data_IF_815429985646
#
_entry.id   IF_815429985646
#
_cell.length_a   1.000
_cell.length_b   1.000
_cell.length_c   1.000
_cell.angle_alpha   90.00
_cell.angle_beta   90.00
_cell.angle_gamma   90.00
#
_symmetry.space_group_name_H-M   'P 1'
#
loop_
_entity.id
_entity.type
_entity.pdbx_description
1 polymer ?
#
# COMPACT_ATOMS: atom_id res chain seq x y z
N UNK A 1 11.26 -10.59 2.78
CA UNK A 1 11.88 -9.31 2.66
C UNK A 1 10.91 -8.66 3.99
N UNK A 2 10.94 -7.32 4.44
CA UNK A 2 10.15 -7.14 5.06
C UNK A 2 9.33 -6.05 4.15
N UNK A 3 8.12 -5.92 4.82
CA UNK A 3 7.22 -5.69 4.42
C UNK A 3 5.48 -5.29 5.24
N UNK A 4 5.13 -4.42 4.89
CA UNK A 4 4.24 -3.43 6.00
C UNK A 4 2.53 -3.07 4.77
N UNK A 5 1.52 -3.73 5.70
CA UNK A 5 0.37 -3.68 4.97
C UNK A 5 -0.49 -2.64 6.11
N UNK A 6 -0.76 -1.73 5.45
CA UNK A 6 -1.57 -0.40 6.09
C UNK A 6 -3.00 -1.16 6.03
N UNK A 7 -4.12 -0.56 7.14
CA UNK A 7 -5.35 -0.94 7.41
C UNK A 7 -6.12 0.37 7.82
N UNK A 8 -7.50 0.18 7.85
CA UNK A 8 -8.07 0.90 9.22
C UNK A 8 -8.07 0.62 10.38
N UNK A 9 -8.14 1.28 11.43
CA UNK A 9 -8.14 1.00 13.24
C UNK A 9 -9.17 -0.17 13.06
N UNK A 10 -8.67 -1.22 14.12
CA UNK A 10 -9.92 -2.09 14.46
C UNK A 10 -9.89 -3.80 12.98
N UNK A 11 -9.13 -3.39 12.45
CA UNK A 11 -9.19 -4.18 11.28
C UNK A 11 -7.77 -5.02 11.30
N UNK A 12 -6.68 -4.92 12.08
CA UNK A 12 -5.43 -5.48 12.39
C UNK A 12 -5.54 -7.08 12.72
N UNK A 13 -6.22 -6.93 13.14
CA UNK A 13 -6.30 -8.75 13.68
C UNK A 13 -7.12 -9.74 12.15
N UNK A 14 -7.71 -9.17 11.32
CA UNK A 14 -8.71 -9.58 10.63
C UNK A 14 -7.29 -9.84 9.21
N UNK A 15 -6.75 -8.24 8.84
CA UNK A 15 -5.42 -8.15 8.23
C UNK A 15 -4.26 -9.35 8.24
N UNK A 16 -4.25 -9.38 9.72
CA UNK A 16 -2.82 -10.14 10.38
C UNK A 16 -3.58 -11.69 9.80
N UNK A 17 -5.26 -12.36 9.86
CA UNK A 17 -5.35 -13.56 9.72
C UNK A 17 -5.12 -13.98 7.94
N UNK A 18 -5.40 -12.80 7.23
CA UNK A 18 -5.27 -12.59 5.75
C UNK A 18 -4.23 -13.23 4.98
N UNK A 19 -2.96 -12.23 5.92
CA UNK A 19 -1.42 -11.80 5.50
C UNK A 19 -0.88 -13.74 6.00
N UNK A 20 -1.15 -14.50 7.40
CA UNK A 20 -1.08 -15.63 7.48
C UNK A 20 -1.57 -16.90 6.26
N UNK A 21 -2.71 -16.85 5.81
CA UNK A 21 -3.57 -17.73 5.02
C UNK A 21 -2.89 -17.02 3.69
N UNK A 22 -2.46 -16.29 3.21
CA UNK A 22 -1.15 -16.46 2.15
C UNK A 22 -0.17 -16.55 2.26
N UNK A 23 0.55 -17.08 3.43
CA UNK A 23 1.71 -17.79 4.11
C UNK A 23 3.03 -16.55 4.21
N UNK A 24 2.40 -15.28 4.76
CA UNK A 24 3.05 -14.53 5.39
C UNK A 24 3.92 -14.79 6.49
N UNK A 25 5.08 -14.74 6.71
CA UNK A 25 5.74 -15.14 8.36
C UNK A 25 6.09 -13.73 8.51
N UNK A 26 6.80 -13.90 9.83
CA UNK A 26 6.94 -13.31 10.81
C UNK A 26 5.64 -12.19 11.16
N UNK A 27 4.72 -12.17 11.26
CA UNK A 27 3.52 -11.55 10.85
C UNK A 27 3.10 -10.86 12.26
N UNK A 28 3.02 -9.47 12.62
CA UNK A 28 3.14 -8.53 13.89
C UNK A 28 1.86 -7.38 13.23
N UNK A 29 1.14 -7.42 14.50
CA UNK A 29 0.14 -6.42 14.29
C UNK A 29 0.85 -4.57 14.91
N UNK A 30 0.63 -3.61 14.37
CA UNK A 30 1.10 -2.42 14.33
C UNK A 30 -0.56 -1.68 14.04
N UNK A 31 -0.33 -0.31 14.88
CA UNK A 31 -1.40 0.69 14.78
C UNK A 31 -1.61 0.83 13.60
N UNK A 32 -3.14 0.50 12.96
CA UNK A 32 -3.43 0.43 11.81
C UNK A 32 -2.65 -0.11 10.57
N UNK A 33 -1.76 -0.84 10.36
CA UNK A 33 -1.05 -1.67 9.83
C UNK A 33 -0.75 -3.04 10.17
N UNK A 34 0.01 -3.88 9.68
CA UNK A 34 0.43 -5.11 10.25
C UNK A 34 2.13 -5.45 9.60
N UNK A 35 2.92 -5.72 9.80
CA UNK A 35 4.23 -5.95 9.63
C UNK A 35 4.10 -7.48 9.72
N UNK A 36 5.43 -7.79 8.07
CA UNK A 36 5.22 -9.23 7.95
C UNK A 36 6.19 -9.37 7.17
N UNK A 37 7.29 -10.73 7.08
CA UNK A 37 7.74 -10.80 5.97
C UNK A 37 7.45 -11.82 4.90
N UNK A 38 7.84 -11.85 3.82
CA UNK A 38 7.64 -12.53 2.45
C UNK A 38 8.78 -12.28 1.56
N UNK A 39 8.74 -12.67 -0.01
CA UNK A 39 9.44 -12.82 -0.84
C UNK A 39 8.54 -11.98 -1.99
N UNK A 40 9.10 -12.02 -3.42
CA UNK A 40 8.42 -10.69 -4.25
C UNK A 40 6.86 -11.61 -4.60
N UNK A 41 6.75 -13.00 -4.20
CA UNK A 41 5.40 -13.42 -4.80
C UNK A 41 4.41 -13.40 -3.36
N UNK A 42 4.94 -12.54 -2.74
CA UNK A 42 3.71 -12.10 -1.36
C UNK A 42 3.31 -10.94 -1.41
N UNK A 43 4.60 -10.07 -1.78
CA UNK A 43 4.61 -8.50 -2.43
C UNK A 43 3.26 -8.47 -3.79
N UNK A 44 3.42 -9.79 -4.47
CA UNK A 44 2.48 -9.10 -5.41
C UNK A 44 1.12 -10.03 -5.06
N UNK A 45 1.11 -11.20 -4.37
CA UNK A 45 -0.48 -11.83 -3.70
C UNK A 45 -1.08 -10.75 -3.17
N UNK A 46 -0.53 -9.81 -2.02
CA UNK A 46 -1.28 -9.11 -1.06
C UNK A 46 -1.19 -7.61 -1.74
N UNK A 47 -0.61 -7.53 -2.95
CA UNK A 47 -1.82 -6.03 -3.49
C UNK A 47 -2.69 -6.73 -4.05
N UNK A 48 -2.88 -7.88 -4.35
CA UNK A 48 -3.60 -8.61 -5.72
C UNK A 48 -5.24 -9.05 -5.06
N UNK A 49 -4.77 -9.75 -3.68
CA UNK A 49 -5.42 -10.94 -2.72
C UNK A 49 -5.92 -10.31 -1.24
N UNK A 50 -5.16 -9.26 -0.76
CA UNK A 50 -5.94 -8.65 0.69
C UNK A 50 -7.16 -8.12 0.70
N UNK A 51 -8.12 -8.08 1.11
CA UNK A 51 -9.43 -7.51 1.13
C UNK A 51 -9.00 -6.23 2.19
N UNK A 52 -8.71 -6.42 3.45
CA UNK A 52 -8.33 -5.60 4.40
C UNK A 52 -7.06 -4.56 4.29
N UNK A 53 -6.54 -4.71 3.36
CA UNK A 53 -5.40 -3.83 3.51
C UNK A 53 -5.91 -2.52 2.24
N UNK A 54 -5.25 -1.08 3.11
CA UNK A 54 -5.19 -0.06 1.85
C UNK A 54 -3.93 -0.02 1.33
N UNK A 55 -2.99 -0.54 1.44
CA UNK A 55 -1.47 -0.28 0.81
C UNK A 55 -0.55 -1.36 1.53
N UNK A 56 0.53 -1.67 0.18
CA UNK A 56 1.64 -2.28 0.77
C UNK A 56 2.46 -1.87 0.53
N UNK A 57 3.36 -1.93 1.85
CA UNK A 57 4.40 -1.11 1.74
C UNK A 57 5.71 -1.61 1.72
N UNK A 58 6.95 -1.18 1.07
CA UNK A 58 8.45 -1.85 1.66
C UNK A 58 9.34 -1.14 1.92
N UNK A 59 9.43 -0.93 3.01
CA UNK A 59 10.68 -0.17 4.01
C UNK A 59 11.85 -0.52 3.55
N UNK A 60 12.32 0.97 2.92
CA UNK A 60 14.00 0.26 2.52
C UNK A 60 14.71 1.59 3.54
N UNK A 61 14.98 2.26 4.24
CA UNK A 61 15.29 2.54 5.33
C UNK A 61 14.30 3.23 6.16
N UNK A 62 15.35 3.24 7.90
CA UNK A 62 14.50 3.31 8.82
C UNK A 62 15.80 4.35 10.01
N UNK A 63 15.02 5.22 10.34
CA UNK A 63 16.03 6.06 11.56
C UNK A 63 15.51 7.31 12.29
N UNK A 64 16.56 7.38 13.60
CA UNK A 64 15.29 8.15 14.33
C UNK A 64 15.54 10.15 13.75
N UNK A 65 14.87 10.84 13.76
CA UNK A 65 14.63 12.36 13.51
C UNK A 65 14.08 13.13 14.31
N UNK A 66 14.59 13.86 14.91
CA UNK A 66 14.38 15.33 15.51
C UNK A 66 13.89 16.54 14.95
N UNK A 67 14.25 16.74 14.05
CA UNK A 67 14.67 18.05 13.01
C UNK A 67 14.53 17.97 11.53
N UNK A 68 14.47 18.92 11.12
CA UNK A 68 14.42 18.73 9.33
C UNK A 68 15.76 18.64 8.77
N UNK A 69 16.53 18.92 9.50
CA UNK A 69 18.43 19.17 8.77
C UNK A 69 18.51 17.39 9.24
N UNK A 70 17.97 16.92 10.07
CA UNK A 70 18.43 15.15 10.33
C UNK A 70 17.16 14.47 9.57
N UNK A 71 15.99 15.37 9.15
CA UNK A 71 15.25 14.22 8.08
C UNK A 71 15.61 14.22 6.76
N UNK A 72 16.29 15.71 6.24
CA UNK A 72 16.96 15.79 5.05
C UNK A 72 17.99 14.88 4.86
N UNK A 73 19.02 15.22 5.74
CA UNK A 73 20.25 14.43 5.49
C UNK A 73 20.00 12.70 5.61
N UNK A 74 19.05 12.65 6.40
CA UNK A 74 19.61 11.18 6.26
C UNK A 74 18.26 10.88 4.79
N UNK A 75 17.35 10.88 4.41
CA UNK A 75 16.68 10.92 2.91
C UNK A 75 17.98 11.40 1.85
N UNK A 76 18.67 12.25 1.86
CA UNK A 76 19.51 12.27 1.11
C UNK A 76 20.98 11.32 0.92
N UNK A 77 21.12 10.89 1.86
CA UNK A 77 22.31 9.74 1.82
C UNK A 77 21.84 8.44 1.41
N UNK A 78 20.54 8.21 1.38
CA UNK A 78 19.98 7.06 0.39
C UNK A 78 20.36 6.94 -0.86
N UNK A 79 20.97 5.74 -1.35
CA UNK A 79 21.33 5.73 -3.29
C UNK A 79 20.12 5.28 -3.69
N UNK A 80 19.10 6.27 -4.09
CA UNK A 80 18.10 5.99 -4.88
C UNK A 80 18.22 5.64 -6.37
N UNK A 81 19.19 5.50 -6.83
CA UNK A 81 19.48 5.48 -7.94
C UNK A 81 18.81 3.62 -7.62
N UNK A 82 19.30 3.17 -6.92
CA UNK A 82 19.05 1.32 -6.49
C UNK A 82 17.08 1.40 -7.31
N UNK A 83 16.46 2.49 -6.95
CA UNK A 83 14.98 2.28 -6.92
C UNK A 83 14.17 3.23 -8.47
N UNK A 84 14.98 4.10 -8.37
CA UNK A 84 14.75 4.71 -10.05
C UNK A 84 15.59 5.80 -10.50
N UNK A 85 15.62 6.17 -11.82
CA UNK A 85 16.61 7.10 -12.59
C UNK A 85 16.47 8.14 -12.64
N UNK A 86 17.03 9.14 -13.15
CA UNK A 86 16.81 10.73 -13.39
C UNK A 86 15.79 10.98 -14.08
N UNK A 87 15.57 10.41 -15.10
CA UNK A 87 14.27 10.28 -16.21
C UNK A 87 13.00 10.14 -15.78
N UNK A 88 12.87 9.16 -14.28
CA UNK A 88 11.95 8.84 -13.85
C UNK A 88 10.87 10.49 -13.24
N UNK A 89 9.89 9.17 -12.11
CA UNK A 89 9.04 10.24 -11.80
C UNK A 89 8.65 10.01 -10.52
N UNK A 90 8.66 11.12 -9.44
CA UNK A 90 8.52 10.43 -7.79
C UNK A 90 7.24 11.12 -7.86
N UNK A 91 6.83 10.68 -6.94
CA UNK A 91 5.71 11.31 -5.53
C UNK A 91 6.05 10.49 -3.77
N UNK A 92 5.79 11.76 -2.96
CA UNK A 92 6.15 11.84 -1.86
C UNK A 92 5.18 11.91 -0.75
N UNK A 93 4.83 10.90 0.09
CA UNK A 93 3.56 10.90 0.39
C UNK A 93 4.14 10.71 2.13
N UNK A 94 3.55 11.47 3.21
CA UNK A 94 3.86 11.31 4.45
C UNK A 94 2.70 11.29 5.78
N UNK A 95 3.02 10.31 6.15
CA UNK A 95 1.88 10.51 7.51
C UNK A 95 3.16 10.85 9.08
N UNK A 96 2.65 11.62 9.85
CA UNK A 96 3.41 12.04 10.74
C UNK A 96 2.34 12.09 12.69
N UNK A 97 3.19 11.59 13.27
CA UNK A 97 2.44 11.71 14.58
C UNK A 97 3.63 12.09 15.39
N UNK A 98 4.14 12.77 15.99
CA UNK A 98 5.67 13.51 16.69
C UNK A 98 5.21 14.55 16.85
N UNK A 99 5.98 14.98 18.07
CA UNK A 99 5.96 15.92 18.86
C UNK A 99 7.28 17.03 18.31
N UNK A 100 8.13 16.58 17.18
CA UNK A 100 8.85 17.35 16.24
C UNK A 100 8.67 17.82 14.88
N UNK A 101 7.41 17.44 14.11
CA UNK A 101 7.19 17.62 13.17
C UNK A 101 5.58 17.94 12.97
N UNK A 102 4.64 18.53 12.94
CA UNK A 102 3.22 18.62 13.16
C UNK A 102 2.78 18.75 11.57
N UNK A 103 3.61 18.76 10.53
CA UNK A 103 3.03 18.79 9.34
C UNK A 103 3.10 17.96 7.96
N UNK A 104 2.36 16.81 7.79
CA UNK A 104 2.88 15.61 6.85
C UNK A 104 3.17 16.18 5.53
N UNK A 105 2.26 17.42 4.81
CA UNK A 105 2.73 17.87 3.67
C UNK A 105 4.45 18.36 3.47
N UNK A 106 4.52 19.05 4.67
CA UNK A 106 5.84 19.86 4.40
C UNK A 106 7.27 18.83 4.67
N UNK A 107 6.76 17.57 5.80
CA UNK A 107 7.98 16.48 5.83
C UNK A 107 7.96 15.63 3.77
N UNK A 108 6.51 16.12 3.58
CA UNK A 108 6.92 15.13 2.01
C UNK A 108 7.43 15.93 1.29
N UNK A 109 7.44 17.40 1.05
CA UNK A 109 8.27 18.47 0.06
C UNK A 109 9.73 17.71 0.74
N UNK A 110 9.77 18.11 1.92
CA UNK A 110 11.33 18.29 2.32
C UNK A 110 11.64 16.73 2.18
N UNK A 111 11.63 15.90 2.08
CA UNK A 111 11.81 14.39 1.28
C UNK A 111 12.10 14.39 -0.32
N UNK A 112 10.81 15.14 -0.70
CA UNK A 112 11.25 15.47 -1.85
C UNK A 112 12.37 15.53 -2.46
N UNK A 113 12.30 17.12 -1.79
CA UNK A 113 13.42 18.09 -2.37
C UNK A 113 15.01 17.29 -2.30
N UNK A 114 15.23 16.38 -0.91
CA UNK A 114 16.59 15.83 -0.26
C UNK A 114 16.73 14.54 -1.51
N UNK A 115 15.84 14.11 -1.72
CA UNK A 115 15.84 13.10 -3.46
C UNK A 115 16.02 13.90 -4.46
N UNK A 116 15.76 15.17 -4.80
CA UNK A 116 15.36 15.78 -6.18
C UNK A 116 17.50 15.99 -5.94
N UNK A 117 17.62 16.75 -4.81
CA UNK A 117 18.98 17.19 -4.92
C UNK A 117 20.03 16.25 -4.76
N UNK A 118 19.72 15.14 -4.15
CA UNK A 118 20.73 13.81 -4.33
C UNK A 118 21.01 13.37 -5.69
N UNK A 119 19.90 13.60 -6.34
CA UNK A 119 20.45 13.32 -7.99
C UNK A 119 20.86 14.32 -9.08
N UNK A 120 20.28 15.33 -8.57
CA UNK A 120 21.08 16.66 -9.32
C UNK A 120 22.84 17.18 -8.46
N UNK A 121 23.06 16.71 -7.82
CA UNK A 121 24.39 16.47 -7.28
C UNK A 121 25.38 15.23 -7.99
N UNK A 122 24.53 13.98 -8.06
CA UNK A 122 25.38 12.73 -8.43
C UNK A 122 25.33 13.36 -9.97
N UNK A 123 24.20 13.09 -10.76
CA UNK A 123 23.72 13.15 -12.54
C UNK A 123 23.44 14.86 -13.10
N UNK A 124 23.91 16.03 -12.42
CA UNK A 124 23.25 16.84 -13.06
C UNK A 124 22.09 17.88 -13.47
N UNK A 125 21.26 16.28 -12.93
CA UNK A 125 19.85 16.56 -13.18
C UNK A 125 18.94 16.32 -12.72
N UNK A 126 17.46 16.62 -12.22
CA UNK A 126 16.78 16.46 -11.12
C UNK A 126 15.36 15.74 -11.72
N UNK A 127 14.45 14.13 -10.86
CA UNK A 127 13.84 14.04 -11.46
C UNK A 127 12.46 14.78 -11.45
N UNK A 128 11.43 14.34 -12.30
CA UNK A 128 10.18 15.26 -12.64
C UNK A 128 9.51 14.72 -11.40
N UNK A 129 8.35 15.95 -10.74
CA UNK A 129 7.22 15.63 -9.75
C UNK A 129 6.00 14.79 -10.97
N UNK A 130 5.39 13.99 -10.37
CA UNK A 130 4.26 13.42 -10.69
C UNK A 130 3.09 12.82 -9.79
N UNK A 131 2.33 13.70 -9.28
CA UNK A 131 1.41 12.70 -8.21
C UNK A 131 0.12 11.98 -9.01
N UNK A 132 0.36 11.88 -10.03
CA UNK A 132 -0.63 10.79 -10.25
C UNK A 132 0.05 9.55 -11.71
N UNK A 133 -0.09 8.49 -10.99
CA UNK A 133 1.20 7.41 -11.50
C UNK A 133 2.59 7.15 -11.52
N UNK A 134 3.15 8.03 -11.13
CA UNK A 134 4.85 8.09 -10.46
C UNK A 134 5.12 6.59 -10.87
N UNK A 135 6.91 6.36 -11.41
CA UNK A 135 7.47 5.86 -11.53
C UNK A 135 8.14 4.95 -10.18
N UNK A 136 7.98 5.92 -8.83
CA UNK A 136 8.47 5.65 -7.21
C UNK A 136 7.42 6.53 -6.51
N UNK A 137 6.33 6.02 -5.94
CA UNK A 137 5.81 6.52 -4.64
C UNK A 137 6.47 6.41 -3.28
N UNK A 138 7.38 7.14 -2.24
CA UNK A 138 8.07 7.08 -1.41
C UNK A 138 6.69 7.33 -0.28
N UNK A 139 6.78 6.78 0.41
CA UNK A 139 5.75 6.87 2.00
C UNK A 139 6.96 6.93 3.21
N UNK A 140 6.38 8.34 3.58
CA UNK A 140 7.11 8.85 4.77
C UNK A 140 6.40 8.35 5.91
N UNK A 141 6.70 7.84 7.34
CA UNK A 141 5.89 7.92 8.04
C UNK A 141 7.15 7.72 9.26
N UNK A 142 6.41 9.14 10.13
CA UNK A 142 7.12 8.98 11.25
C UNK A 142 6.37 9.28 12.64
N UNK A 143 6.76 8.06 13.66
CA UNK A 143 6.11 7.95 14.68
C UNK A 143 7.11 8.37 15.68
N UNK A 144 6.50 9.35 16.54
CA UNK A 144 7.32 9.74 17.86
C UNK A 144 8.65 10.45 16.81
N UNK A 145 9.70 9.81 17.41
CA UNK A 145 11.24 9.88 16.81
C UNK A 145 11.54 9.03 15.76
N UNK A 146 11.17 7.66 15.34
CA UNK A 146 11.48 7.18 14.77
C UNK A 146 10.65 7.35 12.89
N UNK A 147 11.61 7.39 12.08
CA UNK A 147 11.28 7.49 10.83
C UNK A 147 11.25 6.34 9.82
N UNK A 148 10.42 6.19 9.38
CA UNK A 148 10.19 4.50 8.16
C UNK A 148 9.97 4.96 6.50
N UNK A 149 11.42 4.89 6.23
CA UNK A 149 10.83 5.44 4.08
C UNK A 149 10.77 4.31 3.31
N UNK A 150 9.15 3.59 2.71
CA UNK A 150 8.93 2.78 2.39
C UNK A 150 8.70 2.92 0.78
N UNK A 151 8.93 2.35 -0.14
CA UNK A 151 8.44 2.30 -1.22
C UNK A 151 7.13 2.15 -1.36
N UNK A 152 5.96 2.54 -1.73
CA UNK A 152 4.45 2.22 -2.16
C UNK A 152 3.92 0.91 -3.15
N UNK A 153 4.23 0.08 -2.99
CA UNK A 153 3.72 -1.31 -3.87
C UNK A 153 2.43 -0.83 -4.21
N UNK A 154 1.94 -0.37 -3.91
CA UNK A 154 -0.23 -0.38 -4.22
C UNK A 154 -0.32 0.58 -5.41
N UNK A 155 0.38 2.14 -5.63
CA UNK A 155 0.49 3.36 -5.50
C UNK A 155 -0.76 4.02 -5.23
N UNK A 156 -2.25 3.35 -5.42
CA UNK A 156 -3.05 3.77 -4.96
C UNK A 156 -3.69 2.76 -4.02
N UNK A 157 -4.56 3.60 -3.26
CA UNK A 157 -5.28 3.26 -2.23
C UNK A 157 -5.85 1.81 -2.66
N UNK A 158 -6.01 0.71 -1.97
CA UNK A 158 -6.17 -0.67 -2.60
C UNK A 158 -7.71 -0.74 -2.49
N UNK A 159 -8.81 0.02 -1.67
CA UNK A 159 -9.80 0.23 -1.47
C UNK A 159 -10.25 0.58 -3.20
N UNK A 160 -9.82 1.35 -4.11
CA UNK A 160 -10.59 1.53 -4.94
C UNK A 160 -9.93 0.31 -5.89
N UNK A 161 -11.18 -0.55 -6.00
CA UNK A 161 -11.33 -1.90 -6.63
C UNK A 161 -11.39 -1.74 -8.05
N UNK A 162 -12.36 -0.74 -8.59
CA UNK A 162 -12.35 -0.45 -10.14
C UNK A 162 -13.86 -0.89 -10.61
N UNK A 163 -14.51 -1.17 -9.52
CA UNK A 163 -16.24 -1.66 -10.05
C UNK A 163 -16.82 -0.61 -9.88
N UNK A 164 -16.78 0.59 -8.98
CA UNK A 164 -17.57 1.51 -8.83
C UNK A 164 -17.74 2.21 -10.49
N UNK A 165 -19.20 2.09 -10.83
CA UNK A 165 -19.59 2.84 -11.90
C UNK A 165 -19.90 4.40 -11.92
N UNK A 166 -20.58 4.23 -10.58
CA UNK A 166 -21.36 5.60 -10.52
C UNK A 166 -20.89 6.09 -8.89
N UNK A 167 -20.76 6.96 -8.43
CA UNK A 167 -20.68 7.33 -7.01
C UNK A 167 -22.19 8.37 -6.12
N UNK A 168 -22.39 7.12 -5.30
CA UNK A 168 -23.47 8.06 -4.69
C UNK A 168 -23.05 8.86 -3.65
N UNK A 169 -23.84 9.47 -3.35
CA UNK A 169 -22.86 10.32 -1.62
C UNK A 169 -22.53 9.42 -0.53
N UNK A 170 -21.22 9.48 -0.23
CA UNK A 170 -20.47 9.17 0.96
C UNK A 170 -20.63 7.41 0.91
N UNK A 171 -20.00 6.74 -0.17
CA UNK A 171 -20.50 5.05 -0.24
C UNK A 171 -19.46 4.58 0.73
N UNK A 172 -19.37 3.59 1.58
CA UNK A 172 -18.98 2.64 2.50
C UNK A 172 -17.34 2.14 1.75
N UNK A 173 -16.54 2.43 2.54
CA UNK A 173 -15.13 2.15 1.53
C UNK A 173 -15.25 0.94 1.61
N UNK A 174 -14.62 0.31 0.24
CA UNK A 174 -14.70 -1.25 0.25
C UNK A 174 -13.91 -2.32 1.05
N UNK A 175 -12.70 -1.69 2.03
CA UNK A 175 -12.18 -2.21 2.40
C UNK A 175 -12.48 -2.19 4.23
N UNK A 176 -13.33 -1.26 4.38
CA UNK A 176 -13.95 -1.44 5.66
C UNK A 176 -15.20 -2.54 5.52
N UNK A 177 -16.30 -2.30 4.15
CA UNK A 177 -16.66 -3.44 3.87
C UNK A 177 -16.36 -5.02 3.75
N UNK A 178 -15.74 -4.99 3.34
CA UNK A 178 -14.73 -6.87 3.27
C UNK A 178 -14.31 -6.90 4.82
N UNK A 179 -13.99 -5.81 5.75
CA UNK A 179 -13.38 -5.99 7.24
C UNK A 179 -14.83 -6.42 7.76
N UNK A 180 -15.66 -5.83 8.08
CA UNK A 180 -17.33 -5.94 8.70
C UNK A 180 -17.72 -7.42 7.89
N UNK A 181 -17.87 -7.92 6.89
CA UNK A 181 -17.93 -9.24 6.50
C UNK A 181 -17.34 -10.51 7.02
N UNK A 182 -15.96 -10.10 6.49
CA UNK A 182 -14.48 -10.87 7.67
C UNK A 182 -15.17 -11.44 9.58
N UNK A 183 -15.59 -10.01 9.64
CA UNK A 183 -15.55 -10.04 11.12
C UNK A 183 -16.74 -10.81 11.63
N UNK A 184 -17.95 -10.78 10.93
CA UNK A 184 -19.25 -11.49 11.10
C UNK A 184 -19.13 -13.22 11.47
N UNK A 185 -17.91 -13.57 11.08
CA UNK A 185 -17.55 -14.78 11.02
C UNK A 185 -18.02 -15.89 9.61
N UNK A 186 -18.79 -14.92 8.78
CA UNK A 186 -19.81 -15.85 7.32
C UNK A 186 -18.92 -17.15 6.25
N UNK A 187 -19.21 -17.83 6.89
CA UNK A 187 -18.40 -19.35 6.16
C UNK A 187 -19.17 -19.28 5.05
N UNK A 188 -20.20 -18.46 4.34
CA UNK A 188 -20.69 -18.46 2.95
C UNK A 188 -21.95 -20.19 2.88
N UNK A 189 -21.98 -20.68 4.00
CA UNK A 189 -22.83 -21.39 4.05
C UNK A 189 -24.50 -21.16 3.93
N UNK A 190 -24.32 -19.73 4.25
CA UNK A 190 -26.22 -19.32 4.26
C UNK A 190 -25.94 -18.27 3.17
N UNK A 191 -27.56 -17.75 3.42
CA UNK A 191 -27.31 -16.22 2.23
C UNK A 191 -27.00 -15.51 3.46
N UNK A 192 -26.30 -14.03 2.55
CA UNK A 192 -26.29 -13.05 2.87
C UNK A 192 -27.17 -11.88 2.31
N UNK A 193 -27.81 -11.12 3.57
CA UNK A 193 -28.67 -10.43 3.13
C UNK A 193 -28.97 -8.82 3.49
N UNK A 194 -28.50 -7.99 2.65
CA UNK A 194 -27.75 -6.27 3.37
C UNK A 194 -29.65 -5.80 2.75
N UNK A 195 -30.60 -4.91 4.01
CA UNK A 195 -31.77 -4.91 3.53
C UNK A 195 -31.68 -3.33 3.52
N UNK A 196 -30.27 -2.96 3.10
CA UNK A 196 -29.82 -1.18 3.23
C UNK A 196 -29.30 -1.00 2.65
N UNK A 197 -28.90 -1.60 1.30
CA UNK A 197 -27.41 -1.90 0.56
C UNK A 197 -26.81 -0.43 -0.47
N UNK A 198 -27.66 -0.24 -0.19
CA UNK A 198 -27.00 1.90 -1.09
C UNK A 198 -26.64 1.01 -2.34
N UNK A 199 -24.84 1.41 -2.46
CA UNK A 199 -24.72 1.31 -3.67
C UNK A 199 -24.23 -0.36 -3.55
N UNK A 200 -24.83 -1.03 -2.94
CA UNK A 200 -24.14 -2.17 -2.68
C UNK A 200 -22.74 -3.05 -2.65
N UNK A 201 -22.28 -1.75 -2.06
CA UNK A 201 -20.90 -2.26 -1.38
C UNK A 201 -20.12 -3.47 -0.59
N UNK A 202 -21.54 -3.56 0.64
CA UNK A 202 -21.28 -4.71 1.12
C UNK A 202 -21.45 -6.23 0.51
N UNK A 203 -22.79 -6.08 -0.25
CA UNK A 203 -22.94 -7.29 -1.25
C UNK A 203 -22.18 -7.61 -2.13
N UNK A 204 -21.39 -6.33 -2.85
CA UNK A 204 -20.36 -6.98 -3.89
C UNK A 204 -18.85 -7.58 -3.13
N UNK A 205 -18.33 -7.03 -2.16
CA UNK A 205 -17.23 -7.60 -1.14
C UNK A 205 -17.86 -8.82 -1.11
N UNK A 206 -19.01 -9.22 -0.47
CA UNK A 206 -19.64 -10.26 0.24
C UNK A 206 -19.75 -11.17 -1.57
N UNK A 207 -20.04 -11.21 -2.31
CA UNK A 207 -19.81 -11.61 -3.62
C UNK A 207 -18.88 -12.22 -3.84
N UNK A 208 -17.80 -11.17 -4.65
CA UNK A 208 -16.43 -11.72 -4.11
C UNK A 208 -15.54 -12.36 -3.10
N UNK A 209 -16.07 -12.33 -2.03
CA UNK A 209 -15.48 -13.17 -1.35
C UNK A 209 -16.25 -14.60 -1.05
N UNK A 210 -17.21 -14.58 -1.43
CA UNK A 210 -18.09 -15.94 -2.00
C UNK A 210 -17.17 -16.78 -2.98
N UNK A 211 -17.22 -16.24 -4.00
CA UNK A 211 -16.78 -16.48 -5.52
C UNK A 211 -15.44 -17.02 -5.14
N UNK A 212 -14.32 -16.63 -3.92
CA UNK A 212 -13.12 -16.78 -4.11
C UNK A 212 -12.35 -15.64 -4.63
N UNK A 213 -12.85 -14.57 -5.61
CA UNK A 213 -12.43 -13.37 -6.07
C UNK A 213 -11.86 -12.68 -5.67
N UNK A 214 -9.98 -12.72 -6.28
CA UNK A 214 -9.35 -11.17 -5.57
C UNK A 214 -10.00 -10.12 -6.19
N UNK A 215 -9.41 -9.48 -4.35
CA UNK A 215 -10.95 -8.14 -4.59
C UNK A 215 -10.04 -6.78 -5.89
N UNK A 216 -8.47 -7.15 -6.15
CA UNK A 216 -7.89 -6.34 -7.08
C UNK A 216 -7.78 -7.04 -8.76
N UNK A 217 -8.15 -7.96 -8.75
CA UNK A 217 -8.38 -8.88 -10.15
C UNK A 217 -8.53 -7.64 -11.23
N UNK A 218 -9.59 -6.86 -10.98
CA UNK A 218 -9.46 -5.91 -12.28
C UNK A 218 -8.80 -4.49 -12.34
N UNK A 219 -8.16 -4.56 -11.45
CA UNK A 219 -7.02 -3.41 -11.45
C UNK A 219 -6.01 -3.52 -12.21
N UNK A 220 -5.57 -2.55 -12.89
CA UNK A 220 -4.43 -2.89 -14.09
C UNK A 220 -3.30 -2.13 -13.57
N UNK A 221 -3.43 -1.03 -12.59
CA UNK A 221 -2.28 -0.28 -12.13
C UNK A 221 -1.34 -0.52 -10.88
N UNK A 222 -0.28 -1.15 -10.48
CA UNK A 222 0.51 -1.09 -8.84
C UNK A 222 1.80 -0.66 -9.59
N UNK A 223 2.12 0.13 -7.92
CA UNK A 223 3.24 0.98 -7.88
C UNK A 223 4.92 0.00 -8.72
N UNK A 224 4.34 -0.96 -8.08
CA UNK A 224 5.96 -2.49 -8.64
C UNK A 224 5.74 -2.71 -9.63
N UNK A 225 4.58 -2.27 -10.50
CA UNK A 225 5.36 -2.76 -11.79
C UNK A 225 6.29 -2.06 -12.79
N UNK A 226 6.82 -0.83 -12.15
CA UNK A 226 7.36 -0.07 -12.32
C UNK A 226 8.80 -0.03 -11.76
N UNK A 227 8.87 -1.00 -10.57
CA UNK A 227 10.25 -1.25 -9.66
C UNK A 227 11.38 -1.95 -10.89
N UNK A 228 12.52 -1.89 -10.66
CA UNK A 228 13.60 -2.89 -11.46
C UNK A 228 13.67 -3.99 -11.37
N UNK A 229 12.90 -4.42 -10.28
CA UNK A 229 12.87 -5.71 -9.72
C UNK A 229 11.73 -6.56 -9.72
N UNK A 230 10.98 -5.91 -11.02
CA UNK A 230 9.71 -6.48 -11.25
C UNK A 230 9.31 -7.62 -12.23
N UNK A 231 9.09 -8.62 -11.82
CA UNK A 231 8.91 -9.98 -12.55
C UNK A 231 7.68 -9.72 -13.51
N UNK A 232 7.82 -9.78 -14.61
CA UNK A 232 6.33 -9.34 -15.76
C UNK A 232 5.53 -11.27 -15.33
N UNK A 233 6.56 -12.07 -15.54
CA UNK A 233 5.93 -13.54 -15.52
C UNK A 233 5.43 -14.28 -14.81
N UNK A 234 6.19 -13.90 -13.24
CA UNK A 234 5.56 -14.26 -12.05
C UNK A 234 4.07 -13.56 -11.94
N UNK A 235 4.03 -11.91 -12.29
CA UNK A 235 2.90 -11.31 -11.86
C UNK A 235 1.75 -12.43 -12.73
N UNK A 236 2.18 -12.63 -14.38
CA UNK A 236 1.10 -12.89 -15.07
C UNK A 236 0.39 -13.96 -14.94
N UNK A 237 1.71 -15.19 -13.58
CA UNK A 237 1.17 -16.27 -13.20
C UNK A 237 0.17 -15.78 -12.13
N UNK A 238 0.84 -15.59 -11.67
CA UNK A 238 -0.41 -15.20 -10.44
C UNK A 238 -1.59 -14.54 -10.68
N UNK A 239 -1.85 -13.63 -11.85
CA UNK A 239 -3.26 -13.01 -12.82
C UNK A 239 -3.76 -14.11 -13.18
N UNK A 240 -3.23 -15.35 -13.98
CA UNK A 240 -3.64 -16.14 -14.41
C UNK A 240 -4.56 -17.41 -13.18
N UNK A 241 -3.45 -17.71 -12.29
CA UNK A 241 -4.19 -18.67 -11.14
C UNK A 241 -5.44 -18.20 -10.68
N UNK A 242 -5.57 -16.79 -9.98
CA UNK A 242 -6.58 -15.73 -9.68
C UNK A 242 -7.84 -15.84 -10.04
N UNK A 243 -7.56 -15.72 -11.39
CA UNK A 243 -8.53 -15.76 -12.72
C UNK A 243 -9.47 -17.38 -12.79
N UNK A 244 -8.59 -18.29 -12.24
CA UNK A 244 -9.16 -19.41 -12.77
C UNK A 244 -9.74 -19.74 -11.42
N UNK A 245 -9.48 -19.73 -10.17
CA UNK A 245 -10.31 -19.37 -8.81
C UNK A 245 -11.71 -18.75 -9.07
N UNK A 246 -12.57 -17.89 -9.92
CA UNK A 246 -13.47 -17.55 -9.86
C UNK A 246 -14.42 -18.25 -10.70
#
# INVERSE_FOLDING_TARGET
MRLIATTMAGLEPVLEEELKQLGATEVEPLKRAVYFEGDLRLLYRANLELRTALRVLKPVHHFRVRNEQQLYRQIYDIDWRQYMGVRDTLAVDAVVNSPHFNHSKYVALKTKDAIVDRFRKEEGRRPNVSLHRPTLRVNVHIFREECTVSLDSSEESLHKRGYRVDALEAPINEVLAAGMILLTGWERDCAFIDPMCGSGTILIEAATFATNRAPQLNREYFGFKKWADYDKSLWESLLADARSRV
#
